data_IF_579603452346
#
_entry.id   IF_579603452346
#
_cell.length_a   1.000
_cell.length_b   1.000
_cell.length_c   1.000
_cell.angle_alpha   90.00
_cell.angle_beta   90.00
_cell.angle_gamma   90.00
#
_symmetry.space_group_name_H-M   'P 1'
#
loop_
_entity.id
_entity.type
_entity.pdbx_description
1 polymer ?
#
# COMPACT_ATOMS: atom_id res chain seq x y z
N UNK A 1 -11.48 -60.91 16.27
CA UNK A 1 -10.46 -59.30 15.36
C UNK A 1 -9.40 -59.05 16.42
N UNK A 2 -8.13 -59.27 15.67
CA UNK A 2 -6.89 -58.56 16.37
C UNK A 2 -6.16 -57.34 17.16
N UNK A 3 -6.37 -57.65 18.40
CA UNK A 3 -5.99 -55.89 19.07
C UNK A 3 -4.94 -55.17 18.30
N UNK A 4 -4.39 -55.76 17.76
CA UNK A 4 -3.20 -55.22 16.96
C UNK A 4 -3.81 -54.74 15.61
N UNK A 5 -5.10 -55.06 14.89
CA UNK A 5 -5.26 -54.61 14.11
C UNK A 5 -6.86 -53.77 14.17
N UNK A 6 -7.23 -53.80 15.28
CA UNK A 6 -8.00 -52.36 16.44
C UNK A 6 -6.69 -51.02 16.08
N UNK A 7 -5.53 -51.36 16.84
CA UNK A 7 -4.77 -50.20 17.02
C UNK A 7 -4.45 -49.57 15.87
N UNK A 8 -3.92 -50.92 14.94
CA UNK A 8 -3.28 -50.31 13.38
C UNK A 8 -5.28 -49.27 13.21
N UNK A 9 -6.11 -49.80 12.98
CA UNK A 9 -7.12 -48.80 12.54
C UNK A 9 -7.67 -47.66 13.14
N UNK A 10 -7.35 -47.38 14.20
CA UNK A 10 -7.41 -46.06 15.23
C UNK A 10 -6.35 -45.19 14.75
N UNK A 11 -5.33 -45.82 14.54
CA UNK A 11 -3.98 -45.01 14.29
C UNK A 11 -4.70 -44.24 13.01
N UNK A 12 -5.13 -45.00 12.12
CA UNK A 12 -5.40 -44.61 10.87
C UNK A 12 -6.48 -42.93 10.48
N UNK A 13 -7.50 -43.70 11.31
CA UNK A 13 -8.61 -42.53 11.45
C UNK A 13 -8.15 -41.16 12.36
N UNK A 14 -6.97 -41.38 13.00
CA UNK A 14 -6.23 -40.04 14.12
C UNK A 14 -5.47 -39.59 13.52
N UNK A 15 -4.96 -39.78 12.36
CA UNK A 15 -3.58 -39.63 11.72
C UNK A 15 -4.92 -38.63 10.72
N UNK A 16 -5.99 -38.82 10.19
CA UNK A 16 -6.90 -38.73 9.41
C UNK A 16 -7.53 -37.42 9.74
N UNK A 17 -8.15 -37.44 10.83
CA UNK A 17 -8.36 -36.27 11.55
C UNK A 17 -7.05 -34.98 12.29
N UNK A 18 -6.01 -35.32 12.06
CA UNK A 18 -4.98 -34.08 12.19
C UNK A 18 -4.13 -33.82 11.35
N UNK A 19 -4.71 -34.37 9.98
CA UNK A 19 -4.12 -33.59 8.36
C UNK A 19 -5.72 -32.89 8.20
N UNK A 20 -6.40 -32.27 8.96
CA UNK A 20 -7.40 -31.69 8.43
C UNK A 20 -7.33 -29.70 8.58
N UNK A 21 -6.01 -29.23 9.08
CA UNK A 21 -5.70 -28.08 9.28
C UNK A 21 -4.54 -26.96 8.57
N UNK A 22 -4.99 -27.51 7.55
CA UNK A 22 -4.13 -27.10 6.52
C UNK A 22 -4.82 -26.19 5.28
N UNK A 23 -6.10 -25.29 5.73
CA UNK A 23 -7.24 -24.74 4.95
C UNK A 23 -6.27 -23.47 4.61
N UNK A 24 -5.63 -23.13 3.80
CA UNK A 24 -4.87 -22.21 3.25
C UNK A 24 -5.75 -21.02 2.86
N UNK A 25 -5.84 -20.45 3.70
CA UNK A 25 -7.14 -19.26 3.22
C UNK A 25 -7.19 -18.67 2.27
N UNK A 26 -8.03 -19.08 1.25
CA UNK A 26 -8.51 -18.95 -0.09
C UNK A 26 -8.90 -17.05 -0.37
N UNK A 27 -9.13 -17.13 0.63
CA UNK A 27 -9.60 -15.12 0.82
C UNK A 27 -8.54 -14.40 -0.16
N UNK A 28 -8.97 -13.41 -1.04
CA UNK A 28 -8.23 -12.60 -1.67
C UNK A 28 -7.30 -12.84 -2.88
N UNK A 29 -7.40 -14.67 -2.76
CA UNK A 29 -6.87 -15.35 -3.69
C UNK A 29 -7.73 -15.72 -4.96
N UNK A 30 -7.21 -15.15 -6.43
CA UNK A 30 -8.53 -15.65 -7.81
C UNK A 30 -7.78 -15.47 -8.52
N UNK A 31 -8.77 -15.52 -10.02
CA UNK A 31 -8.17 -15.27 -11.45
C UNK A 31 -8.43 -14.06 -11.61
N UNK A 32 -8.61 -12.79 -10.92
CA UNK A 32 -9.17 -11.25 -11.18
C UNK A 32 -7.29 -10.68 -11.36
N UNK A 33 -7.30 -9.58 -12.33
CA UNK A 33 -6.50 -8.93 -12.61
C UNK A 33 -6.52 -7.72 -12.70
N UNK A 34 -5.52 -7.02 -12.28
CA UNK A 34 -5.75 -5.76 -12.10
C UNK A 34 -4.44 -5.34 -12.89
N UNK A 35 -4.64 -3.67 -13.91
CA UNK A 35 -3.24 -3.03 -14.90
C UNK A 35 -3.83 -1.77 -14.47
N UNK A 36 -2.13 -1.17 -14.86
CA UNK A 36 -2.32 0.69 -14.99
C UNK A 36 -1.22 1.09 -15.33
N UNK A 37 -1.62 2.16 -15.66
CA UNK A 37 -0.35 2.82 -15.61
C UNK A 37 0.10 3.81 -14.50
N UNK A 38 1.42 4.55 -14.38
CA UNK A 38 1.95 5.97 -13.22
C UNK A 38 2.50 6.58 -14.17
N UNK A 39 2.14 8.14 -14.08
CA UNK A 39 2.80 8.98 -14.68
C UNK A 39 2.78 10.34 -13.57
N UNK A 40 4.02 11.26 -13.75
CA UNK A 40 4.00 12.28 -12.57
C UNK A 40 2.98 13.59 -13.41
N UNK A 41 2.75 14.49 -12.74
CA UNK A 41 1.98 15.61 -13.29
C UNK A 41 1.83 16.11 -15.03
N UNK A 42 3.20 16.29 -14.87
CA UNK A 42 3.89 16.38 -16.29
C UNK A 42 3.45 15.14 -17.57
N UNK A 43 2.94 14.12 -16.98
CA UNK A 43 2.67 12.99 -18.14
C UNK A 43 3.83 12.16 -18.41
N UNK A 44 4.65 12.59 -17.83
CA UNK A 44 6.09 11.56 -17.73
C UNK A 44 5.66 10.14 -17.01
N UNK A 45 6.34 9.28 -17.97
CA UNK A 45 5.89 7.47 -16.91
C UNK A 45 7.19 7.66 -15.83
N UNK A 46 6.33 7.37 -14.50
CA UNK A 46 6.87 6.83 -13.50
C UNK A 46 7.58 5.16 -13.26
N UNK A 47 8.87 4.80 -13.31
CA UNK A 47 9.40 3.96 -13.72
C UNK A 47 9.89 3.73 -12.32
N UNK A 48 9.73 2.50 -12.05
CA UNK A 48 9.96 1.49 -10.41
C UNK A 48 9.21 1.89 -9.63
N UNK A 49 8.20 2.31 -9.44
CA UNK A 49 7.25 2.60 -8.65
C UNK A 49 6.85 1.71 -8.26
N UNK A 50 6.71 1.68 -6.62
CA UNK A 50 6.14 0.45 -5.77
C UNK A 50 4.76 0.43 -5.72
N UNK A 51 3.99 -0.90 -5.87
CA UNK A 51 2.80 -0.70 -6.01
C UNK A 51 1.91 -1.88 -5.12
N UNK A 52 1.43 -1.56 -4.04
CA UNK A 52 0.88 -2.86 -3.45
C UNK A 52 -0.58 -2.32 -3.35
N UNK A 53 -1.18 -3.98 -3.34
CA UNK A 53 -2.49 -4.19 -3.42
C UNK A 53 -2.71 -4.85 -2.58
N UNK A 54 -3.98 -3.93 -1.06
CA UNK A 54 -3.94 -4.85 0.26
C UNK A 54 -5.58 -5.34 -0.10
N UNK A 55 -6.09 -5.92 0.31
CA UNK A 55 -7.57 -6.85 0.20
C UNK A 55 -8.09 -6.27 1.52
N UNK A 56 -9.57 -6.10 1.77
CA UNK A 56 -10.04 -4.69 2.79
C UNK A 56 -10.38 -5.76 3.55
N UNK A 57 -10.79 -7.26 3.28
CA UNK A 57 -12.24 -7.86 3.73
C UNK A 57 -10.61 -8.76 4.78
N UNK A 58 -9.29 -8.66 4.36
CA UNK A 58 -8.35 -9.29 5.14
C UNK A 58 -7.06 -8.47 4.52
N UNK A 59 -6.85 -7.87 5.56
CA UNK A 59 -5.82 -7.15 5.60
C UNK A 59 -4.20 -7.95 5.67
N UNK A 60 -4.08 -9.06 5.83
CA UNK A 60 -3.06 -9.74 5.62
C UNK A 60 -2.67 -10.17 4.40
N UNK A 61 -3.71 -10.16 3.36
CA UNK A 61 -3.46 -10.52 2.00
C UNK A 61 -2.89 -9.00 1.00
N UNK A 62 -1.75 -9.22 0.84
CA UNK A 62 -1.19 -8.43 0.40
C UNK A 62 -0.64 -8.73 -1.66
N UNK A 63 -0.20 -8.06 -1.95
CA UNK A 63 0.18 -8.22 -3.31
C UNK A 63 1.21 -6.99 -3.81
N UNK A 64 2.18 -7.06 -4.42
CA UNK A 64 3.18 -5.81 -4.52
C UNK A 64 3.74 -6.49 -6.16
N UNK A 65 3.94 -5.15 -6.96
CA UNK A 65 4.57 -5.30 -8.15
C UNK A 65 5.22 -3.37 -8.35
N UNK A 66 6.38 -3.46 -9.31
CA UNK A 66 6.84 -2.54 -9.65
C UNK A 66 6.21 -2.20 -11.24
N UNK A 67 6.39 -0.83 -11.57
CA UNK A 67 6.01 -0.04 -12.62
C UNK A 67 7.12 -0.20 -13.62
N UNK A 68 6.96 -0.59 -14.85
CA UNK A 68 7.78 -0.96 -15.71
C UNK A 68 8.71 0.65 -16.49
N UNK A 69 9.38 0.73 -17.23
CA UNK A 69 10.06 1.52 -18.62
C UNK A 69 9.21 2.48 -18.48
N UNK A 70 8.33 2.29 -19.02
CA UNK A 70 6.77 3.08 -19.56
C UNK A 70 6.03 3.29 -18.70
N UNK A 71 6.13 2.83 -17.49
CA UNK A 71 5.35 3.36 -15.94
C UNK A 71 3.55 2.35 -16.19
N UNK A 72 4.17 1.20 -17.06
CA UNK A 72 2.95 0.15 -16.61
C UNK A 72 3.09 -0.61 -15.78
N UNK A 73 1.86 -1.39 -15.31
CA UNK A 73 1.96 -2.38 -14.40
C UNK A 73 0.84 -3.01 -14.49
N UNK A 74 1.51 -4.45 -14.32
CA UNK A 74 0.10 -5.00 -13.84
C UNK A 74 0.19 -6.16 -12.52
N UNK A 75 -0.74 -6.76 -11.91
CA UNK A 75 -0.82 -7.58 -10.57
C UNK A 75 -1.98 -8.31 -11.29
N UNK A 76 -1.77 -9.72 -11.23
CA UNK A 76 -2.71 -10.72 -11.65
C UNK A 76 -2.92 -12.02 -10.20
N UNK A 77 -4.00 -12.77 -10.07
CA UNK A 77 -4.36 -13.37 -8.81
C UNK A 77 -5.31 -12.52 -7.59
N UNK A 78 -5.57 -11.98 -8.17
CA UNK A 78 -6.63 -11.53 -7.55
C UNK A 78 -7.92 -11.90 -7.04
N UNK A 79 -8.76 -12.04 -6.30
CA UNK A 79 -10.09 -12.24 -5.24
C UNK A 79 -10.79 -11.46 -5.32
N UNK A 80 -12.06 -11.52 -5.69
CA UNK A 80 -13.38 -10.63 -5.68
C UNK A 80 -13.24 -9.57 -4.85
N UNK A 81 -13.66 -8.62 -5.06
CA UNK A 81 -13.86 -7.49 -3.57
C UNK A 81 -12.97 -6.45 -4.32
N UNK A 82 -12.64 -5.71 -2.44
CA UNK A 82 -12.21 -4.21 -2.67
C UNK A 82 -10.87 -4.53 -2.11
N UNK A 83 -10.00 -3.57 -2.67
CA UNK A 83 -8.61 -3.68 -2.83
C UNK A 83 -8.22 -2.19 -2.27
N UNK A 84 -7.42 -2.35 -1.45
CA UNK A 84 -6.62 -0.76 -1.35
C UNK A 84 -5.41 -1.08 -2.10
N UNK A 85 -5.22 0.22 -2.83
CA UNK A 85 -4.11 0.25 -3.91
C UNK A 85 -3.07 1.46 -3.00
N UNK A 86 -1.93 1.27 -2.85
CA UNK A 86 -0.85 2.44 -2.83
C UNK A 86 0.24 2.09 -3.57
N UNK A 87 0.59 3.36 -4.31
CA UNK A 87 1.79 3.59 -4.84
C UNK A 87 2.39 4.53 -4.56
N UNK A 88 3.97 4.23 -4.43
CA UNK A 88 5.06 5.12 -3.94
C UNK A 88 6.45 5.14 -4.74
N UNK A 89 6.91 6.07 -4.58
CA UNK A 89 7.93 6.41 -5.49
C UNK A 89 8.65 7.63 -4.62
N UNK A 90 10.37 7.43 -5.01
CA UNK A 90 11.84 8.43 -4.49
C UNK A 90 10.90 9.80 -4.48
N UNK A 91 11.10 10.95 -3.92
CA UNK A 91 10.21 12.33 -4.91
C UNK A 91 8.96 12.74 -5.30
N UNK A 92 7.79 11.50 -4.72
CA UNK A 92 6.85 12.13 -5.11
C UNK A 92 5.68 11.46 -3.87
N UNK A 93 4.73 12.12 -4.04
CA UNK A 93 3.43 11.85 -2.86
C UNK A 93 2.81 10.53 -3.34
N UNK A 94 3.21 9.34 -2.31
CA UNK A 94 2.50 8.33 -2.29
C UNK A 94 0.76 8.45 -2.37
N UNK A 95 0.40 7.65 -3.65
CA UNK A 95 -1.10 7.70 -4.03
C UNK A 95 -1.80 6.59 -3.46
N UNK A 96 -3.09 6.72 -2.87
CA UNK A 96 -4.07 5.75 -2.27
C UNK A 96 -4.97 5.88 -2.67
N UNK A 97 -5.85 4.29 -3.13
CA UNK A 97 -7.31 4.99 -3.37
C UNK A 97 -7.58 3.05 -3.28
N UNK A 98 -8.87 2.84 -3.04
CA UNK A 98 -9.79 1.78 -2.96
C UNK A 98 -10.25 1.75 -4.32
N UNK A 99 -10.19 0.29 -4.80
CA UNK A 99 -10.79 -0.12 -5.99
C UNK A 99 -11.54 -1.58 -6.08
N UNK A 100 -12.55 -1.97 -6.70
CA UNK A 100 -12.95 -2.73 -6.50
C UNK A 100 -13.15 -4.00 -7.92
N UNK A 101 -12.61 -5.09 -7.46
CA UNK A 101 -11.84 -6.11 -8.74
C UNK A 101 -12.84 -7.93 -8.56
N UNK A 102 -13.01 -7.72 -9.70
CA UNK A 102 -14.06 -8.92 -10.27
C UNK A 102 -13.49 -9.65 -10.90
N UNK A 103 -13.27 -11.18 -10.45
CA UNK A 103 -13.09 -11.78 -11.68
C UNK A 103 -13.54 -12.72 -12.80
N UNK A 104 -14.78 -12.03 -12.44
CA UNK A 104 -15.84 -12.42 -13.79
C UNK A 104 -15.94 -11.78 -15.09
N UNK A 105 -15.55 -10.46 -14.93
CA UNK A 105 -15.40 -9.18 -16.13
C UNK A 105 -14.00 -9.02 -15.84
N UNK A 106 -13.44 -8.01 -17.25
CA UNK A 106 -12.56 -7.39 -17.52
C UNK A 106 -12.69 -5.90 -16.24
N UNK A 107 -11.68 -5.67 -15.41
CA UNK A 107 -11.57 -4.23 -14.43
C UNK A 107 -10.52 -3.33 -15.71
N UNK A 108 -10.97 -2.31 -15.11
CA UNK A 108 -10.65 -1.60 -16.19
C UNK A 108 -9.39 -0.89 -15.78
N UNK A 109 -8.63 -0.81 -16.73
CA UNK A 109 -7.51 -0.33 -16.48
C UNK A 109 -6.99 1.09 -15.65
N UNK A 110 -6.25 1.05 -14.37
CA UNK A 110 -6.14 2.58 -13.75
C UNK A 110 -5.06 3.15 -14.19
N UNK A 111 -5.69 4.51 -14.54
CA UNK A 111 -4.09 5.47 -14.69
C UNK A 111 -4.31 6.09 -13.10
N UNK A 112 -2.56 6.53 -13.00
CA UNK A 112 -2.53 6.98 -11.80
C UNK A 112 -1.01 8.45 -11.63
N UNK A 113 -1.72 9.35 -11.84
CA UNK A 113 -0.78 10.44 -11.31
C UNK A 113 -0.45 10.58 -10.10
N UNK A 114 0.64 10.31 -9.88
CA UNK A 114 2.12 10.73 -8.84
C UNK A 114 2.39 11.89 -8.78
N UNK A 115 2.13 13.17 -7.82
CA UNK A 115 2.42 14.44 -7.25
C UNK A 115 3.95 14.51 -7.09
N UNK A 116 4.99 15.26 -7.74
CA UNK A 116 5.77 15.28 -7.02
C UNK A 116 6.26 15.66 -5.91
N UNK A 117 7.18 15.67 -5.04
CA UNK A 117 7.50 16.65 -3.55
C UNK A 117 8.48 17.52 -4.58
N UNK A 118 7.41 18.29 -3.97
CA UNK A 118 7.75 19.85 -4.56
C UNK A 118 9.33 20.32 -3.09
N UNK A 119 10.42 19.82 -3.09
CA UNK A 119 11.36 20.46 -2.23
C UNK A 119 11.68 21.60 -2.13
N UNK A 120 11.78 21.93 -3.52
CA UNK A 120 12.25 23.72 -3.71
C UNK A 120 10.93 24.37 -3.43
N UNK A 121 9.95 24.34 -3.29
CA UNK A 121 8.89 24.91 -2.64
C UNK A 121 8.97 25.08 -1.52
N UNK A 122 9.40 24.16 -0.87
CA UNK A 122 9.83 24.14 1.01
C UNK A 122 10.49 24.88 0.91
N UNK A 123 11.81 25.11 0.25
CA UNK A 123 12.84 25.58 0.93
C UNK A 123 12.92 27.18 0.74
N UNK A 124 11.64 27.70 -0.57
CA UNK A 124 11.30 28.92 -0.75
C UNK A 124 10.49 29.51 -0.23
N UNK A 125 9.85 28.64 0.61
CA UNK A 125 8.16 28.69 1.44
C UNK A 125 8.29 29.73 2.21
N UNK A 126 7.69 31.19 2.58
CA UNK A 126 7.11 31.94 3.49
C UNK A 126 7.08 31.10 4.94
N UNK A 127 7.89 31.24 6.10
CA UNK A 127 7.73 30.31 6.81
C UNK A 127 8.16 29.08 7.42
N UNK A 128 9.16 28.83 6.00
CA UNK A 128 10.64 27.85 6.23
C UNK A 128 11.50 27.40 7.53
N UNK A 129 11.33 28.53 7.99
CA UNK A 129 12.11 28.42 9.61
C UNK A 129 10.90 27.74 11.07
N UNK A 130 9.88 27.59 10.38
CA UNK A 130 8.72 26.85 11.05
C UNK A 130 9.10 25.69 10.86
N UNK A 131 8.88 25.39 9.57
CA UNK A 131 9.26 23.80 9.19
C UNK A 131 10.65 23.39 9.54
N UNK A 132 11.44 23.92 9.45
CA UNK A 132 12.77 23.79 9.98
C UNK A 132 12.68 23.39 11.30
N UNK A 133 12.47 24.16 12.26
CA UNK A 133 11.66 24.02 13.63
C UNK A 133 10.94 22.76 14.03
N UNK A 134 10.19 22.52 13.60
CA UNK A 134 9.18 21.38 13.32
C UNK A 134 10.06 20.36 13.55
N UNK A 135 11.10 20.06 12.18
CA UNK A 135 11.72 19.12 12.09
C UNK A 135 12.84 18.85 13.38
N UNK A 136 13.27 19.70 13.95
CA UNK A 136 14.53 19.98 15.23
C UNK A 136 13.60 19.38 16.56
N UNK A 137 12.04 19.88 16.44
CA UNK A 137 11.39 19.15 17.85
C UNK A 137 11.40 17.56 17.53
N UNK A 138 10.61 17.40 16.51
CA UNK A 138 10.67 16.05 15.89
C UNK A 138 11.75 15.24 16.21
N UNK A 139 13.07 15.45 15.83
CA UNK A 139 14.37 14.80 16.51
C UNK A 139 14.52 14.79 17.26
N UNK A 140 14.11 15.79 17.83
CA UNK A 140 13.85 15.31 19.74
C UNK A 140 12.77 14.48 20.35
N UNK A 141 12.12 14.22 19.68
CA UNK A 141 10.79 13.33 20.13
C UNK A 141 9.80 14.57 20.52
N UNK A 142 9.71 15.85 20.28
CA UNK A 142 8.99 16.21 20.96
C UNK A 142 7.40 16.67 19.93
N UNK A 143 6.92 15.29 19.80
CA UNK A 143 5.93 16.08 18.68
C UNK A 143 5.02 16.86 18.75
N UNK A 144 4.65 17.14 19.67
CA UNK A 144 3.32 17.73 20.25
C UNK A 144 4.06 19.22 19.75
N UNK A 145 4.93 19.91 20.11
CA UNK A 145 5.63 21.40 19.59
C UNK A 145 5.93 20.72 17.82
N UNK A 146 6.64 19.83 17.96
CA UNK A 146 6.74 19.75 16.28
C UNK A 146 5.33 19.52 15.17
N UNK A 147 4.68 19.25 15.70
CA UNK A 147 3.02 19.25 15.36
C UNK A 147 2.70 20.37 14.96
N UNK A 148 2.83 21.66 16.55
CA UNK A 148 2.48 23.35 15.75
C UNK A 148 3.16 23.55 15.30
N UNK A 149 4.26 23.73 15.25
CA UNK A 149 4.88 23.98 14.01
C UNK A 149 5.00 23.76 12.65
N UNK A 150 4.94 22.88 12.19
CA UNK A 150 4.13 22.24 11.07
C UNK A 150 2.74 22.63 10.70
N UNK A 151 1.87 22.62 11.77
CA UNK A 151 0.49 23.60 11.71
C UNK A 151 0.76 24.68 11.21
N UNK A 152 1.21 25.22 11.79
CA UNK A 152 1.42 26.87 11.50
C UNK A 152 2.22 27.24 10.08
N UNK A 153 3.16 26.36 9.59
CA UNK A 153 3.70 26.08 8.41
C UNK A 153 2.99 25.94 7.44
N UNK A 154 1.83 25.36 7.33
CA UNK A 154 0.36 25.00 6.50
C UNK A 154 -0.36 25.82 6.26
N UNK A 155 -0.45 27.11 7.29
CA UNK A 155 -1.51 27.51 7.26
C UNK A 155 -1.12 28.73 6.48
N UNK A 156 0.45 29.49 6.46
CA UNK A 156 1.39 30.20 5.18
C UNK A 156 1.47 29.58 4.02
N UNK A 157 1.38 28.24 3.77
CA UNK A 157 1.32 27.52 2.84
C UNK A 157 0.41 26.63 2.69
N UNK A 158 -0.70 26.94 2.34
CA UNK A 158 -1.59 25.80 1.88
C UNK A 158 -1.48 24.79 0.99
N UNK A 159 -0.78 25.36 0.07
CA UNK A 159 -0.14 24.31 -1.39
C UNK A 159 0.56 23.35 -1.26
N UNK A 160 1.54 23.15 0.06
CA UNK A 160 3.00 22.69 0.43
C UNK A 160 1.68 21.26 0.93
N UNK A 161 1.41 20.70 0.87
CA UNK A 161 0.70 19.40 1.40
C UNK A 161 1.94 18.52 1.76
N UNK A 162 3.19 18.18 1.59
CA UNK A 162 4.18 18.00 1.73
C UNK A 162 4.01 17.53 3.22
N UNK A 163 3.90 18.51 4.32
CA UNK A 163 4.10 18.63 5.33
C UNK A 163 3.64 17.56 6.26
N UNK A 164 2.27 17.21 5.52
CA UNK A 164 0.89 16.16 5.95
C UNK A 164 1.73 14.53 5.90
N UNK A 165 3.01 14.54 5.30
CA UNK A 165 3.68 13.09 5.55
C UNK A 165 4.70 12.78 6.40
N UNK A 166 5.12 14.33 6.46
CA UNK A 166 6.11 14.51 7.87
C UNK A 166 5.76 14.04 9.32
N UNK A 167 4.10 14.28 9.43
CA UNK A 167 3.04 14.30 10.63
C UNK A 167 3.01 12.69 10.45
N UNK A 168 3.21 12.09 9.81
CA UNK A 168 3.00 10.32 9.35
C UNK A 168 3.96 9.61 9.01
N UNK A 169 4.85 9.27 9.97
CA UNK A 169 5.49 8.10 10.06
C UNK A 169 5.80 8.29 11.60
#
# INVERSE_FOLDING_TARGET
>A
MNKKKQFLLCCLIIVSLLTGSLLFPQAGRGRGRLSGKVTDESGNPVTSAAITLQFLEREEVTRETKTDKNGKWKIAGLGSGRWKITVSAQGFIPYQKTVSVSQLERNPSLNIILNKIEEQLIEKAPGISLFEKGNELFNEKKFEEAIANYQEFLEENPEIYEVHFSLGN
#
